data_IF_472474211304
#
_entry.id   IF_472474211304
#
_cell.length_a   1.000
_cell.length_b   1.000
_cell.length_c   1.000
_cell.angle_alpha   90.00
_cell.angle_beta   90.00
_cell.angle_gamma   90.00
#
_symmetry.space_group_name_H-M   'P 1'
#
loop_
_entity.id
_entity.type
_entity.pdbx_description
1 polymer ?
#
# COMPACT_ATOMS: atom_id res chain seq x y z
N UNK A 1 41.29 -69.78 -14.13
CA UNK A 1 41.94 -68.62 -13.15
C UNK A 1 41.18 -67.93 -13.87
N UNK A 2 39.41 -67.52 -13.51
CA UNK A 2 38.95 -66.11 -13.76
C UNK A 2 38.85 -65.35 -12.61
N UNK A 3 39.12 -63.90 -12.92
CA UNK A 3 39.49 -62.51 -11.85
C UNK A 3 37.70 -62.02 -11.93
N UNK A 4 36.95 -62.02 -11.17
CA UNK A 4 36.18 -61.15 -11.07
C UNK A 4 36.32 -59.72 -10.80
N UNK A 5 36.04 -58.59 -11.45
CA UNK A 5 36.49 -57.15 -10.98
C UNK A 5 34.92 -56.88 -10.48
N UNK A 6 35.05 -56.58 -9.17
CA UNK A 6 34.08 -55.95 -8.37
C UNK A 6 34.15 -54.26 -8.52
N UNK A 7 33.27 -53.68 -9.50
CA UNK A 7 32.95 -52.35 -9.63
C UNK A 7 32.20 -51.64 -8.02
N UNK A 8 32.90 -51.23 -7.39
CA UNK A 8 32.20 -49.96 -6.98
C UNK A 8 31.70 -48.67 -7.23
N UNK A 9 30.36 -48.42 -6.87
CA UNK A 9 29.66 -47.54 -7.64
C UNK A 9 29.40 -46.58 -6.16
N UNK A 10 30.44 -45.44 -6.19
CA UNK A 10 30.46 -44.06 -5.23
C UNK A 10 28.93 -43.22 -5.86
N UNK A 11 27.66 -43.95 -4.77
CA UNK A 11 26.86 -42.73 -4.48
C UNK A 11 27.31 -41.38 -4.38
N UNK A 12 27.27 -40.23 -5.06
CA UNK A 12 27.83 -39.36 -4.79
C UNK A 12 26.33 -38.36 -4.22
N UNK A 13 26.03 -38.21 -2.74
CA UNK A 13 24.61 -37.27 -2.69
C UNK A 13 25.58 -36.01 -2.35
N UNK A 14 24.75 -35.86 -3.65
CA UNK A 14 24.33 -33.76 -3.62
C UNK A 14 23.46 -33.27 -2.88
N UNK A 15 24.04 -32.91 -1.43
CA UNK A 15 23.35 -32.03 -0.54
C UNK A 15 22.48 -30.78 -1.61
N UNK A 16 21.21 -30.66 -1.54
CA UNK A 16 20.62 -29.89 -1.79
C UNK A 16 20.54 -28.33 -0.65
N UNK A 17 21.60 -28.10 -0.96
CA UNK A 17 21.47 -26.44 -0.04
C UNK A 17 20.86 -25.83 -0.29
N UNK A 18 19.58 -25.75 0.68
CA UNK A 18 18.50 -24.83 0.52
C UNK A 18 18.66 -23.42 0.75
N UNK A 19 18.54 -22.42 -0.44
CA UNK A 19 19.25 -21.43 -0.08
C UNK A 19 18.21 -20.55 1.00
N UNK A 20 18.61 -20.29 2.10
CA UNK A 20 18.03 -19.44 3.11
C UNK A 20 18.19 -18.29 2.28
N UNK A 21 17.13 -17.87 2.10
CA UNK A 21 16.93 -16.11 2.25
C UNK A 21 17.18 -15.40 2.86
N UNK A 22 18.34 -14.75 2.96
CA UNK A 22 18.39 -13.56 3.58
C UNK A 22 17.08 -12.74 3.98
N UNK A 23 16.48 -12.89 5.13
CA UNK A 23 15.52 -12.28 5.78
C UNK A 23 15.51 -10.75 5.71
N UNK A 24 15.16 -10.41 4.80
CA UNK A 24 15.57 -8.84 4.41
C UNK A 24 14.70 -8.05 5.22
N UNK A 25 14.04 -8.29 6.33
CA UNK A 25 13.17 -7.60 6.86
C UNK A 25 11.76 -6.99 7.01
N UNK A 26 11.42 -7.25 4.96
CA UNK A 26 10.49 -7.58 4.71
C UNK A 26 8.94 -8.32 5.25
N UNK A 27 8.13 -7.85 5.24
CA UNK A 27 6.92 -8.34 5.77
C UNK A 27 5.95 -8.42 4.66
N UNK A 28 5.23 -9.66 4.25
CA UNK A 28 4.06 -9.52 3.21
C UNK A 28 2.87 -9.42 3.88
N UNK A 29 2.12 -8.53 3.39
CA UNK A 29 1.06 -7.69 4.13
C UNK A 29 -0.34 -8.77 3.58
N UNK A 30 -0.42 -9.02 2.12
CA UNK A 30 -1.37 -9.93 1.22
C UNK A 30 -1.33 -11.40 2.13
N UNK A 31 -0.43 -11.94 2.01
CA UNK A 31 -0.23 -13.25 1.80
C UNK A 31 -1.67 -14.47 1.17
N UNK A 32 -1.43 -15.32 2.11
CA UNK A 32 -3.01 -16.06 1.13
C UNK A 32 -4.15 -15.88 2.28
N UNK A 33 -4.32 -15.19 3.08
CA UNK A 33 -5.49 -14.85 3.87
C UNK A 33 -5.61 -13.40 4.91
N UNK A 34 -5.06 -12.21 4.27
CA UNK A 34 -4.99 -11.07 4.32
C UNK A 34 -4.52 -11.69 6.13
N UNK A 35 -3.94 -12.12 7.02
CA UNK A 35 -3.69 -12.50 7.90
C UNK A 35 -2.64 -10.94 8.84
N UNK A 36 -2.45 -10.76 8.33
CA UNK A 36 -1.60 -9.13 9.09
C UNK A 36 -2.39 -8.31 9.10
N UNK A 37 -3.77 -8.49 8.87
CA UNK A 37 -4.57 -7.26 8.95
C UNK A 37 -5.77 -7.40 10.13
N UNK A 38 -6.53 -6.59 10.22
CA UNK A 38 -7.62 -7.28 11.37
C UNK A 38 -9.11 -7.10 10.83
N UNK A 39 -9.87 -8.67 11.52
CA UNK A 39 -10.97 -9.27 11.31
C UNK A 39 -12.04 -7.93 11.31
N UNK A 40 -13.22 -8.09 10.89
CA UNK A 40 -13.58 -9.14 9.84
C UNK A 40 -13.32 -8.01 8.34
N UNK A 41 -12.75 -8.91 7.69
CA UNK A 41 -12.43 -8.31 6.15
C UNK A 41 -13.80 -7.99 5.11
N UNK A 42 -14.75 -8.47 5.28
CA UNK A 42 -15.87 -7.68 4.67
C UNK A 42 -16.01 -8.76 2.97
N UNK A 43 -15.67 -7.85 2.06
CA UNK A 43 -15.99 -8.42 0.59
C UNK A 43 -14.83 -8.73 -0.34
N UNK A 44 -13.21 -8.59 0.91
CA UNK A 44 -12.53 -9.20 -0.02
C UNK A 44 -12.20 -10.16 -0.62
N UNK A 45 -11.77 -10.44 -1.66
CA UNK A 45 -11.58 -11.34 -2.60
C UNK A 45 -9.85 -11.63 -3.29
N UNK A 46 -9.74 -12.94 -2.62
CA UNK A 46 -8.28 -13.27 -3.42
C UNK A 46 -8.35 -13.94 -5.09
N UNK A 47 -7.89 -13.02 -5.87
CA UNK A 47 -8.14 -13.73 -7.54
C UNK A 47 -6.94 -13.53 -8.20
N UNK A 48 -7.21 -14.17 -9.14
CA UNK A 48 -5.91 -14.19 -10.38
C UNK A 48 -5.64 -13.04 -10.75
N UNK A 49 -6.65 -11.94 -11.56
CA UNK A 49 -5.87 -10.99 -11.66
C UNK A 49 -7.45 -9.98 -12.14
N UNK A 50 -7.96 -9.19 -12.47
CA UNK A 50 -8.48 -7.77 -13.16
C UNK A 50 -8.08 -7.54 -14.31
N UNK A 51 -9.55 -7.41 -14.89
CA UNK A 51 -8.98 -6.46 -16.39
C UNK A 51 -9.91 -5.13 -16.45
N UNK A 52 -9.73 -4.30 -17.25
CA UNK A 52 -11.04 -3.37 -17.06
C UNK A 52 -12.10 -3.94 -17.78
N UNK A 53 -13.27 -3.24 -17.27
CA UNK A 53 -14.39 -3.75 -18.15
C UNK A 53 -14.75 -2.74 -19.89
N UNK A 54 -14.15 -2.99 -20.86
CA UNK A 54 -14.57 -2.13 -22.02
C UNK A 54 -16.04 -1.80 -21.99
N UNK A 55 -16.76 -2.23 -21.98
CA UNK A 55 -17.96 -1.59 -21.42
C UNK A 55 -18.48 -0.64 -20.82
N UNK A 56 -17.75 -1.31 -19.27
CA UNK A 56 -18.22 -0.14 -18.47
C UNK A 56 -16.68 0.31 -17.67
N UNK A 57 -15.85 0.94 -18.11
CA UNK A 57 -14.57 1.44 -17.61
C UNK A 57 -14.80 2.12 -15.98
N UNK A 58 -15.74 1.83 -15.55
CA UNK A 58 -15.39 1.98 -14.30
C UNK A 58 -15.89 0.78 -12.95
N UNK A 59 -15.62 -0.01 -14.03
CA UNK A 59 -15.93 -1.57 -13.63
C UNK A 59 -14.48 -2.41 -13.95
N UNK A 60 -14.41 -3.59 -12.87
CA UNK A 60 -13.16 -4.76 -13.45
C UNK A 60 -14.02 -6.11 -13.53
N UNK A 61 -13.34 -6.77 -14.97
CA UNK A 61 -13.25 -8.18 -14.34
C UNK A 61 -12.59 -9.00 -13.94
N UNK A 62 -12.78 -9.62 -13.00
CA UNK A 62 -12.38 -10.47 -12.11
C UNK A 62 -12.01 -12.13 -12.76
N UNK A 63 -10.64 -12.22 -12.31
CA UNK A 63 -10.35 -13.72 -12.67
C UNK A 63 -10.21 -14.52 -11.75
N UNK A 64 -11.15 -15.69 -11.55
CA UNK A 64 -10.60 -16.33 -10.68
C UNK A 64 -9.07 -17.49 -10.80
N UNK A 65 -8.76 -17.16 -9.22
CA UNK A 65 -7.62 -18.20 -8.92
C UNK A 65 -7.07 -17.34 -7.52
N UNK A 66 -5.65 -16.63 -7.53
CA UNK A 66 -5.53 -16.50 -6.40
C UNK A 66 -3.85 -15.59 -6.97
N UNK A 67 -3.51 -14.40 -6.06
CA UNK A 67 -2.61 -13.60 -6.14
C UNK A 67 -2.52 -12.31 -6.13
N UNK A 68 -3.88 -12.00 -6.40
CA UNK A 68 -4.19 -10.73 -6.57
C UNK A 68 -5.40 -10.25 -5.07
N UNK A 69 -5.43 -9.31 -4.42
CA UNK A 69 -6.64 -9.12 -3.38
C UNK A 69 -7.53 -7.76 -3.77
N UNK A 70 -8.78 -8.23 -4.18
CA UNK A 70 -9.52 -7.22 -4.97
C UNK A 70 -10.29 -7.07 -4.11
N UNK A 71 -11.47 -5.94 -3.49
CA UNK A 71 -12.35 -5.15 -2.49
C UNK A 71 -13.63 -5.75 -3.28
N UNK A 72 -13.98 -6.29 -4.14
CA UNK A 72 -14.89 -6.74 -4.73
C UNK A 72 -16.10 -5.82 -5.55
N UNK A 73 -17.04 -6.16 -6.97
CA UNK A 73 -17.14 -5.26 -7.90
C UNK A 73 -17.88 -3.92 -7.38
N UNK A 74 -18.24 -4.36 -6.26
CA UNK A 74 -19.03 -3.21 -5.71
C UNK A 74 -18.13 -1.82 -5.02
N UNK A 75 -16.50 -2.01 -4.94
CA UNK A 75 -15.78 -1.17 -4.34
C UNK A 75 -16.12 -0.22 -3.14
N UNK A 76 -16.84 -1.52 -2.18
CA UNK A 76 -17.10 -1.13 -0.68
C UNK A 76 -17.14 -1.87 0.24
N UNK A 77 -15.93 -2.33 0.48
CA UNK A 77 -15.09 -3.12 1.37
C UNK A 77 -15.11 -2.91 2.27
N UNK A 78 -14.83 -3.35 4.05
CA UNK A 78 -14.06 -3.22 4.98
C UNK A 78 -12.64 -2.04 4.93
N UNK A 79 -12.02 -1.35 5.06
CA UNK A 79 -11.16 -0.93 5.48
C UNK A 79 -10.34 -1.77 6.01
N UNK A 80 -9.05 -1.62 5.49
CA UNK A 80 -7.97 -3.38 6.20
C UNK A 80 -7.15 -2.29 7.21
N UNK A 81 -6.97 -2.74 8.48
CA UNK A 81 -6.21 -1.92 9.04
C UNK A 81 -4.82 -3.43 9.72
N UNK A 82 -3.54 -3.17 9.92
CA UNK A 82 -2.64 -3.81 10.57
C UNK A 82 -3.37 -4.49 11.11
N UNK A 83 -2.47 -5.46 11.79
CA UNK A 83 -2.46 -6.14 13.22
C UNK A 83 -1.50 -5.51 14.04
N UNK A 84 -0.21 -5.34 12.98
CA UNK A 84 0.89 -4.54 13.46
C UNK A 84 0.58 -3.13 14.10
N UNK A 85 1.19 -2.20 14.49
CA UNK A 85 1.73 -1.12 15.08
C UNK A 85 3.01 -0.84 14.00
N UNK A 86 3.09 0.20 13.38
CA UNK A 86 4.77 0.93 12.96
C UNK A 86 4.94 2.52 13.03
N UNK A 87 5.95 2.08 13.33
CA UNK A 87 6.71 3.67 13.37
C UNK A 87 7.44 4.26 12.22
N UNK A 88 8.71 4.11 11.83
CA UNK A 88 9.61 4.32 10.75
C UNK A 88 9.27 3.39 9.74
N UNK A 89 8.66 3.40 8.29
CA UNK A 89 8.67 1.73 7.71
C UNK A 89 9.26 2.77 6.33
N UNK A 90 9.12 1.51 5.05
CA UNK A 90 9.74 1.59 4.12
C UNK A 90 8.44 0.69 3.28
N UNK A 91 7.36 0.69 2.76
CA UNK A 91 6.51 0.20 1.99
C UNK A 91 6.34 0.34 -0.08
N UNK A 92 5.99 -1.27 -0.05
CA UNK A 92 5.89 -1.59 -1.52
C UNK A 92 4.98 -1.84 -1.70
N UNK A 93 4.18 -1.47 -2.61
CA UNK A 93 2.60 -2.19 -3.23
C UNK A 93 2.49 -2.39 -4.80
N UNK A 94 1.74 -3.03 -5.38
CA UNK A 94 1.45 -2.79 -6.49
C UNK A 94 -0.03 -2.60 -6.23
N UNK A 95 -1.25 -1.47 -7.00
CA UNK A 95 -2.50 -1.42 -7.08
C UNK A 95 -3.01 -1.15 -9.03
N UNK A 96 -4.22 -1.28 -8.44
CA UNK A 96 -4.81 -1.40 -10.17
C UNK A 96 -6.35 -1.02 -9.43
N UNK A 97 -6.50 0.53 -9.87
CA UNK A 97 -8.00 0.62 -10.29
C UNK A 97 -8.82 0.88 -11.88
N UNK A 98 -10.02 0.76 -11.78
CA UNK A 98 -10.76 1.33 -12.76
C UNK A 98 -11.29 2.85 -12.90
N UNK A 99 -11.80 3.15 -14.04
CA UNK A 99 -11.86 4.96 -14.06
C UNK A 99 -12.60 5.44 -12.44
N UNK A 100 -12.57 6.57 -12.22
CA UNK A 100 -12.85 7.33 -10.88
C UNK A 100 -13.07 6.65 -9.86
N UNK A 101 -11.98 5.49 -9.54
CA UNK A 101 -12.21 5.06 -8.66
C UNK A 101 -11.12 5.59 -7.50
N UNK A 102 -11.26 5.62 -6.00
CA UNK A 102 -10.60 6.03 -5.22
C UNK A 102 -10.38 5.07 -3.88
N UNK A 103 -8.98 4.79 -3.53
CA UNK A 103 -8.54 4.14 -2.85
C UNK A 103 -7.67 5.28 -1.83
N UNK A 104 -6.85 4.78 -1.16
CA UNK A 104 -5.40 5.43 0.31
C UNK A 104 -4.74 4.42 0.42
N UNK A 105 -3.62 4.77 0.48
CA UNK A 105 -2.56 4.45 1.94
C UNK A 105 -2.57 5.29 2.81
N UNK A 106 -3.10 4.72 4.40
CA UNK A 106 -2.78 5.66 5.17
C UNK A 106 -1.94 4.79 6.44
N UNK A 107 -0.43 5.99 6.40
CA UNK A 107 0.19 5.40 7.94
C UNK A 107 -0.41 6.04 9.28
N UNK A 108 -0.21 5.49 9.61
CA UNK A 108 -0.61 5.33 11.47
C UNK A 108 -2.18 5.38 11.61
N UNK A 109 -3.00 5.15 10.44
CA UNK A 109 -4.62 5.34 10.10
C UNK A 109 -4.76 7.01 10.04
N UNK A 110 -3.63 7.45 9.65
CA UNK A 110 -4.26 8.87 10.03
C UNK A 110 -3.64 9.88 8.85
N UNK A 111 -2.14 9.53 8.19
CA UNK A 111 -1.53 9.93 6.89
C UNK A 111 -2.27 9.37 5.97
N UNK A 112 -2.55 10.21 5.02
CA UNK A 112 -2.76 9.19 3.72
C UNK A 112 -1.75 9.67 2.83
N UNK A 113 -1.66 9.02 1.60
CA UNK A 113 -1.56 8.95 0.55
C UNK A 113 -2.71 8.48 -0.49
N UNK A 114 -2.70 9.41 -1.57
CA UNK A 114 -4.41 8.76 -2.35
C UNK A 114 -3.84 8.13 -3.50
N UNK A 115 -5.11 7.48 -3.30
CA UNK A 115 -4.94 6.71 -4.86
C UNK A 115 -6.17 7.02 -5.63
N UNK A 116 -6.82 7.48 -6.55
CA UNK A 116 -7.32 8.22 -7.21
C UNK A 116 -6.93 7.86 -9.09
N UNK A 117 -7.91 7.98 -10.02
CA UNK A 117 -8.06 7.82 -11.37
C UNK A 117 -7.69 9.67 -11.67
N UNK A 118 -6.04 9.92 -11.84
CA UNK A 118 -5.95 10.88 -12.19
C UNK A 118 -5.38 11.03 -13.29
N UNK A 119 -5.25 10.41 -13.85
CA UNK A 119 -4.96 10.21 -15.49
C UNK A 119 -4.72 10.97 -16.19
N UNK A 120 -3.30 11.59 -16.72
CA UNK A 120 -4.18 13.02 -18.16
C UNK A 120 -4.36 14.30 -17.22
N UNK A 121 -4.46 14.57 -15.83
CA UNK A 121 -4.26 15.33 -15.29
C UNK A 121 -3.72 16.05 -15.07
N UNK A 122 -3.85 17.74 -15.38
CA UNK A 122 -2.39 18.74 -15.43
C UNK A 122 -1.94 19.49 -14.08
N UNK A 123 -3.77 19.84 -13.51
CA UNK A 123 -3.65 20.49 -12.54
C UNK A 123 -3.73 19.73 -11.34
N UNK A 124 -2.77 19.29 -10.37
CA UNK A 124 -2.90 18.52 -9.03
C UNK A 124 -2.81 18.72 -7.78
N UNK A 125 -3.65 18.34 -6.63
CA UNK A 125 -4.04 18.70 -5.91
C UNK A 125 -3.22 17.74 -4.40
N UNK A 126 -3.47 17.97 -3.59
CA UNK A 126 -3.39 16.32 -2.41
C UNK A 126 -4.15 15.52 -2.31
N UNK A 127 -5.53 15.77 -3.28
CA UNK A 127 -6.58 14.95 -3.83
C UNK A 127 -6.35 13.70 -5.04
N UNK A 128 -5.23 13.87 -5.35
CA UNK A 128 -4.76 13.41 -6.74
C UNK A 128 -3.64 12.22 -6.45
N UNK A 129 -4.02 11.06 -7.54
CA UNK A 129 -2.83 10.10 -7.32
C UNK A 129 -1.33 10.67 -6.57
N UNK A 130 -0.94 9.77 -5.51
CA UNK A 130 -0.06 9.71 -5.07
C UNK A 130 -0.14 11.26 -4.20
N UNK A 131 -0.51 12.19 -4.08
CA UNK A 131 -0.86 13.35 -3.33
C UNK A 131 -0.95 13.16 -2.01
N UNK A 132 -0.55 14.07 -0.71
CA UNK A 132 -1.12 14.07 0.74
C UNK A 132 -2.41 14.64 0.77
N UNK A 133 -3.29 13.69 1.29
CA UNK A 133 -4.60 14.04 1.20
C UNK A 133 -5.42 15.36 2.06
N UNK A 134 -5.83 16.06 1.64
CA UNK A 134 -6.11 17.51 2.02
C UNK A 134 -7.28 17.20 3.54
N UNK A 135 -6.60 18.23 4.81
CA UNK A 135 -7.72 17.99 5.92
C UNK A 135 -8.93 18.42 5.54
N UNK A 136 -9.95 18.08 6.13
CA UNK A 136 -11.10 17.70 5.62
C UNK A 136 -12.06 18.12 7.24
N UNK A 137 -13.02 18.69 6.93
CA UNK A 137 -14.72 18.71 8.14
C UNK A 137 -15.54 17.95 7.43
N UNK A 138 -16.25 17.29 8.68
CA UNK A 138 -17.62 16.59 8.91
C UNK A 138 -18.55 17.08 8.76
N UNK A 139 -18.84 18.58 9.41
CA UNK A 139 -20.23 19.41 9.22
C UNK A 139 -19.59 20.59 8.60
N UNK A 140 -20.98 21.04 7.95
CA UNK A 140 -22.41 20.56 7.69
C UNK A 140 -22.56 19.83 6.97
N UNK A 141 -21.28 19.08 6.06
CA UNK A 141 -21.03 18.05 4.83
C UNK A 141 -19.67 18.23 5.17
N UNK A 142 -19.20 16.19 4.55
CA UNK A 142 -17.68 16.43 4.73
C UNK A 142 -17.26 17.57 3.65
N UNK A 143 -15.92 18.27 3.72
CA UNK A 143 -15.64 19.76 2.85
C UNK A 143 -13.58 19.39 2.92
N UNK A 144 -13.01 19.65 1.56
CA UNK A 144 -11.97 19.64 1.95
C UNK A 144 -11.69 21.26 2.66
N UNK A 145 -10.63 21.42 3.63
CA UNK A 145 -10.42 22.55 4.18
C UNK A 145 -9.40 23.19 3.49
N UNK A 146 -8.27 22.85 2.81
CA UNK A 146 -7.36 22.95 2.12
C UNK A 146 -7.23 22.05 0.83
N UNK A 147 -6.14 22.13 0.18
CA UNK A 147 -5.73 21.51 -1.14
C UNK A 147 -5.05 20.33 -1.44
N UNK A 148 -4.75 20.11 0.35
CA UNK A 148 -3.54 19.03 0.77
C UNK A 148 -2.24 19.21 0.28
N UNK A 149 -1.67 18.48 -0.39
CA UNK A 149 -0.18 18.44 -0.72
C UNK A 149 -0.23 17.90 -1.97
N UNK A 150 -0.12 18.41 -3.33
CA UNK A 150 0.39 17.95 -4.44
C UNK A 150 1.28 16.81 -4.63
N UNK A 151 1.39 15.60 -5.01
CA UNK A 151 2.43 15.33 -6.22
C UNK A 151 3.28 16.36 -6.84
N UNK A 152 4.54 16.36 -7.33
CA UNK A 152 5.41 17.07 -7.69
C UNK A 152 5.06 16.72 -9.33
N UNK A 153 5.05 15.70 -9.69
CA UNK A 153 4.36 15.71 -11.21
C UNK A 153 2.98 14.13 -11.40
N UNK A 154 2.29 14.26 -12.01
CA UNK A 154 1.40 13.58 -12.35
C UNK A 154 2.29 11.89 -13.37
N UNK A 155 2.37 10.68 -12.08
CA UNK A 155 3.35 9.77 -12.62
C UNK A 155 1.64 8.77 -12.97
N UNK A 156 0.96 8.78 -13.06
CA UNK A 156 -0.60 8.02 -12.85
C UNK A 156 -0.73 7.62 -14.19
N UNK A 157 -0.59 5.77 -14.08
CA UNK A 157 -0.81 5.40 -15.81
C UNK A 157 -2.40 5.13 -15.77
N UNK A 158 -3.10 5.14 -16.54
CA UNK A 158 -4.09 4.73 -17.31
C UNK A 158 -4.78 3.89 -16.21
N UNK A 159 -6.31 4.26 -15.92
CA UNK A 159 -6.84 3.11 -15.32
C UNK A 159 -6.85 1.78 -16.30
N UNK A 160 -7.09 0.32 -14.86
CA UNK A 160 -7.06 -0.65 -15.83
C UNK A 160 -5.26 -1.32 -16.07
N UNK A 161 -4.08 -0.27 -15.93
CA UNK A 161 -2.72 -1.05 -15.35
C UNK A 161 -2.03 -0.72 -14.44
N UNK A 162 -1.42 -1.40 -14.19
CA UNK A 162 -0.99 -1.75 -12.63
C UNK A 162 0.14 -1.03 -12.72
N UNK A 163 0.00 0.15 -10.95
CA UNK A 163 0.80 0.73 -10.37
C UNK A 163 1.61 0.64 -9.48
N UNK A 164 2.41 1.16 -9.42
CA UNK A 164 3.73 0.61 -8.01
C UNK A 164 3.90 1.92 -7.29
N UNK A 165 3.67 1.79 -6.12
CA UNK A 165 4.24 2.90 -4.79
C UNK A 165 4.79 2.40 -3.84
N UNK A 166 6.00 3.12 -3.92
CA UNK A 166 7.18 3.17 -2.97
C UNK A 166 7.49 4.15 -2.28
N UNK A 167 6.81 3.97 -0.25
CA UNK A 167 6.63 5.19 0.07
C UNK A 167 7.87 4.88 1.50
N UNK A 168 9.05 5.82 1.44
CA UNK A 168 9.51 5.94 3.03
C UNK A 168 9.01 6.74 3.78
N UNK A 169 8.37 6.15 4.91
CA UNK A 169 7.37 7.09 6.07
C UNK A 169 8.12 7.18 6.94
N UNK A 170 8.25 8.18 8.16
CA UNK A 170 8.99 8.88 9.35
C UNK A 170 7.71 8.82 9.95
N UNK A 171 7.58 8.48 11.23
CA UNK A 171 6.73 8.96 12.41
C UNK A 171 7.06 10.16 13.20
N UNK A 172 6.24 10.68 13.46
CA UNK A 172 6.14 11.90 14.43
C UNK A 172 7.25 12.08 15.76
N UNK A 173 7.81 12.85 16.16
CA UNK A 173 9.13 12.67 17.26
C UNK A 173 8.55 12.89 18.73
N UNK A 174 8.65 12.52 19.92
CA UNK A 174 7.79 12.66 21.09
C UNK A 174 8.81 13.23 22.18
N UNK A 175 8.83 14.41 23.24
CA UNK A 175 10.19 14.29 24.30
C UNK A 175 8.86 13.14 25.12
N UNK A 176 9.17 13.11 26.39
CA UNK A 176 9.46 12.64 27.55
C UNK A 176 8.13 13.03 27.98
N UNK A 177 7.38 14.09 27.66
CA UNK A 177 6.55 14.48 28.34
C UNK A 177 5.29 14.39 27.70
N UNK A 178 5.72 13.71 26.93
CA UNK A 178 4.30 13.30 25.12
C UNK A 178 4.22 14.90 24.43
N UNK A 179 5.11 16.01 24.17
CA UNK A 179 5.13 16.75 23.53
C UNK A 179 5.74 16.44 22.22
N UNK A 180 4.87 16.49 20.91
CA UNK A 180 5.63 16.79 19.44
C UNK A 180 6.64 17.21 19.79
N UNK A 181 8.19 17.14 19.22
CA UNK A 181 9.25 17.62 18.86
C UNK A 181 9.72 17.57 17.62
N UNK A 182 9.23 16.64 16.78
CA UNK A 182 9.29 16.42 15.18
C UNK A 182 7.96 15.90 14.22
N UNK A 183 7.63 16.62 13.36
CA UNK A 183 6.48 16.11 12.20
C UNK A 183 6.97 14.66 11.77
N UNK A 184 5.59 14.17 11.45
CA UNK A 184 5.98 12.99 10.44
C UNK A 184 6.51 13.56 9.36
N UNK A 185 6.95 12.70 8.74
CA UNK A 185 7.58 12.92 7.07
C UNK A 185 7.50 11.72 5.90
N UNK A 186 6.77 12.00 4.47
CA UNK A 186 7.40 11.33 3.41
C UNK A 186 8.26 11.81 3.11
N UNK A 187 9.84 10.78 4.02
CA UNK A 187 10.94 11.14 3.41
C UNK A 187 11.48 11.13 2.11
N UNK A 188 10.73 9.60 1.31
CA UNK A 188 10.33 9.67 -0.38
C UNK A 188 9.19 8.68 -0.60
N UNK A 189 8.54 9.17 -1.20
CA UNK A 189 7.45 8.54 -2.09
C UNK A 189 7.83 7.99 -4.23
N UNK A 190 7.90 7.58 -4.24
CA UNK A 190 7.55 7.31 -5.62
C UNK A 190 6.33 6.35 -6.34
N UNK A 191 5.95 6.94 -7.57
CA UNK A 191 4.72 6.52 -8.01
C UNK A 191 5.32 6.13 -9.37
N UNK A 192 4.83 5.01 -9.59
CA UNK A 192 5.79 4.22 -11.30
C UNK A 192 7.23 4.67 -11.18
N UNK A 193 8.03 4.67 -10.32
CA UNK A 193 9.55 4.86 -10.11
C UNK A 193 9.51 6.07 -10.78
N UNK A 194 8.37 6.84 -10.12
CA UNK A 194 9.03 8.47 -10.33
C UNK A 194 8.67 9.13 -9.01
N UNK A 195 9.69 9.94 -8.48
CA UNK A 195 9.57 10.53 -7.10
C UNK A 195 8.85 11.67 -7.38
N UNK A 196 7.66 11.04 -6.82
CA UNK A 196 6.40 12.33 -6.71
C UNK A 196 6.26 13.30 -4.94
N UNK A 197 7.10 12.65 -4.12
CA UNK A 197 7.29 13.28 -3.11
C UNK A 197 8.68 12.92 -2.23
N UNK A 198 9.49 14.24 -1.90
CA UNK A 198 10.95 14.40 -0.76
C UNK A 198 11.33 15.26 -0.04
N UNK A 199 11.52 14.00 1.30
CA UNK A 199 11.80 14.81 2.54
C UNK A 199 10.45 16.18 2.54
N UNK A 200 8.73 15.08 2.52
CA UNK A 200 7.99 16.56 2.83
C UNK A 200 7.43 15.84 3.72
N UNK A 201 7.42 17.03 4.81
CA UNK A 201 6.64 17.42 6.46
C UNK A 201 5.00 17.34 6.47
N UNK A 202 4.49 16.53 7.39
CA UNK A 202 3.46 16.47 7.73
C UNK A 202 2.84 17.18 8.62
N UNK A 203 2.10 18.26 8.78
CA UNK A 203 2.36 18.70 10.04
C UNK A 203 0.99 18.08 11.07
N UNK A 204 0.12 18.11 10.39
CA UNK A 204 -0.66 17.40 11.07
C UNK A 204 -1.52 15.90 10.15
N UNK A 205 -2.25 14.96 10.88
CA UNK A 205 -3.04 14.10 10.17
C UNK A 205 -3.63 14.73 8.98
N UNK A 206 -4.66 13.73 7.95
CA UNK A 206 -5.27 14.21 7.19
C UNK A 206 -6.85 14.06 7.22
N UNK A 207 -7.40 14.21 6.18
CA UNK A 207 -8.94 14.03 6.05
C UNK A 207 -9.62 14.62 7.36
N UNK A 208 -10.70 14.05 7.21
CA UNK A 208 -11.46 14.53 8.56
C UNK A 208 -10.79 13.85 10.13
N UNK A 209 -9.59 13.18 10.08
CA UNK A 209 -9.16 12.57 11.30
C UNK A 209 -7.56 13.92 11.40
N UNK A 210 -7.48 14.95 11.07
CA UNK A 210 -6.92 15.85 10.86
C UNK A 210 -6.19 16.63 12.56
N UNK A 211 -7.45 16.15 13.17
CA UNK A 211 -7.54 16.91 14.63
C UNK A 211 -6.97 15.88 15.93
N UNK A 212 -6.89 14.82 15.00
CA UNK A 212 -6.73 13.23 16.10
C UNK A 212 -5.19 13.76 16.72
N UNK A 213 -5.00 13.04 18.13
CA UNK A 213 -3.60 12.80 18.38
C UNK A 213 -2.67 12.36 17.72
N UNK A 214 -1.74 12.38 17.34
CA UNK A 214 -0.36 11.77 16.43
C UNK A 214 0.43 10.83 17.63
N UNK A 215 1.03 10.05 17.03
CA UNK A 215 1.38 8.59 17.97
C UNK A 215 2.66 8.33 17.21
N UNK A 216 3.41 7.68 18.50
CA UNK A 216 5.12 7.31 17.69
C UNK A 216 4.49 5.79 16.73
N UNK A 217 3.88 5.05 16.65
CA UNK A 217 3.99 4.05 16.13
C UNK A 217 2.23 3.70 15.79
N UNK A 218 1.66 3.33 15.25
CA UNK A 218 0.27 3.51 14.54
C UNK A 218 -0.05 1.67 13.54
N UNK A 219 -1.48 1.89 13.15
CA UNK A 219 -1.79 0.76 12.16
C UNK A 219 -1.65 1.44 10.82
N UNK A 220 -1.16 0.70 9.36
CA UNK A 220 -1.26 1.05 8.42
C UNK A 220 -3.04 0.69 8.02
N UNK A 221 -3.25 1.37 7.10
CA UNK A 221 -4.90 1.44 6.85
C UNK A 221 -4.83 1.48 5.31
N UNK A 222 -5.53 0.59 4.07
CA UNK A 222 -5.77 0.79 3.15
C UNK A 222 -7.62 0.87 2.93
N UNK A 223 -7.69 1.61 2.70
CA UNK A 223 -9.20 2.27 2.26
C UNK A 223 -10.17 1.45 0.80
N UNK A 224 -11.21 1.08 1.25
CA UNK A 224 -11.69 0.16 0.61
C UNK A 224 -13.06 0.60 -0.07
N UNK A 225 -13.43 1.43 0.16
CA UNK A 225 -14.90 1.86 0.31
C UNK A 225 -15.52 3.17 -0.61
N UNK A 226 -14.47 3.29 -1.21
CA UNK A 226 -14.51 4.28 -2.30
C UNK A 226 -14.33 4.14 -4.07
N UNK A 227 -14.83 2.70 -3.81
CA UNK A 227 -14.77 2.38 -5.63
C UNK A 227 -13.85 0.79 -5.80
N UNK A 228 -14.14 0.56 -6.80
CA UNK A 228 -12.94 -0.88 -6.87
C UNK A 228 -11.45 -0.63 -7.06
N UNK A 229 -10.83 -1.84 -6.06
CA UNK A 229 -9.46 -2.01 -6.23
C UNK A 229 -8.47 -2.72 -5.90
N UNK A 230 -7.75 -3.31 -6.89
CA UNK A 230 -6.73 -4.56 -6.05
C UNK A 230 -5.93 -3.97 -5.96
N UNK A 231 -5.05 -4.90 -4.83
CA UNK A 231 -3.87 -5.18 -4.49
C UNK A 231 -2.84 -5.94 -4.75
N UNK A 232 -1.72 -6.45 -5.25
CA UNK A 232 -0.92 -7.43 -5.22
C UNK A 232 0.97 -6.50 -4.87
N UNK A 233 1.73 -7.82 -4.47
CA UNK A 233 2.91 -7.45 -4.16
C UNK A 233 3.52 -6.53 -2.56
N UNK A 234 2.40 -6.40 -2.16
CA UNK A 234 2.09 -5.38 -0.76
C UNK A 234 3.15 -5.93 0.44
N UNK A 235 3.90 -5.50 0.96
CA UNK A 235 4.68 -5.78 1.81
C UNK A 235 5.33 -4.31 2.46
N UNK A 236 5.79 -4.65 3.59
CA UNK A 236 6.73 -3.22 4.78
C UNK A 236 7.53 -3.97 5.72
N UNK A 237 8.39 -2.98 5.64
CA UNK A 237 9.79 -3.12 6.64
C UNK A 237 9.60 -2.14 7.62
N UNK A 238 10.18 -2.19 9.24
CA UNK A 238 10.23 -1.46 9.74
C UNK A 238 12.13 -0.48 9.58
N UNK A 239 11.84 0.73 9.87
CA UNK A 239 13.24 1.14 9.41
C UNK A 239 13.77 1.52 10.96
N UNK A 240 15.03 1.02 10.96
CA UNK A 240 16.04 1.31 12.78
C UNK A 240 16.41 2.38 12.53
#
# INVERSE_FOLDING_TARGET
>A
MLRLLTSVFLISSAGIASAQGKNDGWLDLLGDNLSAWKEPYGDWQQIAGVELDAKLPRKFLAKDGKGVWYNGPKGNARNLFSRQNFGDVEIHFEFNIPKGSNSGIKFHGHYEIQILDSFGKKNLTGDDCGGIYPRAELKPRYMHIDKGIAPKLNACKAPGDWQTLDVVFLAPRFDKEGKKIKNAMIAQAMLNGQVIHNKQELMTPTGDRWKNAEMREGPLMVQADHGPVAFRNMKVRAIK
#
